data_IF_113404695701
#
_entry.id   IF_113404695701
#
_cell.length_a   1.000
_cell.length_b   1.000
_cell.length_c   1.000
_cell.angle_alpha   90.00
_cell.angle_beta   90.00
_cell.angle_gamma   90.00
#
_symmetry.space_group_name_H-M   'P 1'
#
loop_
_entity.id
_entity.type
_entity.pdbx_description
1 polymer ?
#
# COMPACT_ATOMS: atom_id res chain seq x y z
N UNK A 1 13.32 2.44 19.44
CA UNK A 1 14.57 1.34 18.16
C UNK A 1 13.73 0.01 17.95
N UNK A 2 13.21 -0.74 18.80
CA UNK A 2 12.58 -1.99 18.20
C UNK A 2 11.22 -1.46 17.12
N UNK A 3 10.65 -0.85 17.83
CA UNK A 3 9.49 -0.22 16.38
C UNK A 3 10.02 0.07 14.79
N UNK A 4 10.67 0.68 15.18
CA UNK A 4 11.28 1.05 13.60
C UNK A 4 11.60 0.01 12.97
N UNK A 5 12.55 -1.02 13.67
CA UNK A 5 13.16 -2.30 13.04
C UNK A 5 11.91 -3.09 12.34
N UNK A 6 10.83 -3.11 13.25
CA UNK A 6 9.52 -3.97 12.78
C UNK A 6 8.78 -3.38 11.83
N UNK A 7 8.57 -2.33 11.91
CA UNK A 7 7.84 -1.54 10.74
C UNK A 7 8.85 -1.97 9.09
N UNK A 8 10.44 -0.85 9.76
CA UNK A 8 11.08 -1.56 8.38
C UNK A 8 11.12 -2.91 7.84
N UNK A 9 11.12 -3.64 8.40
CA UNK A 9 11.08 -5.00 8.11
C UNK A 9 9.58 -5.51 7.42
N UNK A 10 8.37 -5.08 8.06
CA UNK A 10 7.14 -4.71 7.47
C UNK A 10 7.41 -4.36 5.94
N UNK A 11 7.97 -2.76 5.96
CA UNK A 11 7.78 -2.18 4.76
C UNK A 11 8.80 -3.14 3.57
N UNK A 12 9.88 -3.66 3.88
CA UNK A 12 10.50 -4.61 3.25
C UNK A 12 9.96 -5.57 2.36
N UNK A 13 9.19 -6.44 3.46
CA UNK A 13 8.58 -7.64 2.80
C UNK A 13 6.97 -7.09 1.94
N UNK A 14 6.90 -5.77 2.20
CA UNK A 14 5.59 -5.31 1.22
C UNK A 14 6.38 -4.85 0.14
N UNK A 15 7.22 -4.47 -0.23
CA UNK A 15 8.24 -4.26 -1.37
C UNK A 15 8.26 -5.10 -2.11
N UNK A 16 8.71 -5.96 -1.38
CA UNK A 16 9.60 -7.78 -2.10
C UNK A 16 8.15 -8.28 -2.74
N UNK A 17 6.73 -8.37 -1.70
CA UNK A 17 5.87 -9.04 -2.37
C UNK A 17 4.35 -7.89 -2.50
N UNK A 18 4.50 -7.19 -3.93
CA UNK A 18 3.80 -6.22 -3.92
C UNK A 18 2.57 -6.62 -5.00
N UNK A 19 2.20 -7.88 -5.08
CA UNK A 19 1.19 -8.90 -6.15
C UNK A 19 0.20 -8.71 -4.88
N UNK A 20 0.54 -8.89 -3.69
CA UNK A 20 -0.70 -9.73 -2.49
C UNK A 20 -0.89 -8.17 -1.80
N UNK A 21 -0.67 -7.22 -1.81
CA UNK A 21 -0.41 -5.89 -0.74
C UNK A 21 -1.17 -5.00 -1.63
N UNK A 22 -2.45 -4.36 -0.85
CA UNK A 22 -2.75 -2.92 -1.38
C UNK A 22 -2.11 -2.37 -1.49
N UNK A 23 -2.08 -1.15 -2.47
CA UNK A 23 -1.34 0.25 -2.32
C UNK A 23 -1.46 0.91 -1.02
N UNK A 24 -3.05 0.90 -0.27
CA UNK A 24 -3.20 1.37 0.62
C UNK A 24 -1.67 0.96 1.92
N UNK A 25 -2.13 -0.19 1.96
CA UNK A 25 -0.97 -0.29 2.81
C UNK A 25 0.35 -0.39 3.03
N UNK A 26 0.97 -0.16 1.80
CA UNK A 26 1.98 0.12 1.62
C UNK A 26 2.55 1.75 1.72
N UNK A 27 1.33 2.81 1.85
CA UNK A 27 1.70 4.04 1.50
C UNK A 27 1.05 4.16 3.02
N UNK A 28 0.42 3.66 3.59
CA UNK A 28 0.01 3.74 5.28
C UNK A 28 1.44 3.20 6.20
N UNK A 29 2.22 2.22 5.88
CA UNK A 29 3.23 1.64 6.29
C UNK A 29 4.60 2.63 5.92
N UNK A 30 4.69 3.31 4.91
CA UNK A 30 5.52 3.99 4.37
C UNK A 30 5.41 5.25 5.11
N UNK A 31 4.52 5.91 5.72
CA UNK A 31 4.20 7.03 6.31
C UNK A 31 4.56 6.70 8.06
N UNK A 32 3.72 5.67 8.10
CA UNK A 32 4.39 5.56 9.78
C UNK A 32 5.55 5.45 9.86
N UNK A 33 6.47 4.64 9.24
CA UNK A 33 7.96 4.68 9.21
C UNK A 33 8.40 5.45 8.76
N UNK A 34 8.04 6.44 8.23
CA UNK A 34 8.57 8.02 8.38
C UNK A 34 8.19 9.14 9.25
N UNK A 35 7.21 8.68 9.85
CA UNK A 35 6.72 9.64 11.00
C UNK A 35 7.77 8.95 12.64
N UNK A 36 7.53 7.61 12.79
CA UNK A 36 8.80 7.00 13.53
C UNK A 36 9.92 7.16 13.39
N UNK A 37 10.72 7.79 12.27
CA UNK A 37 12.09 7.83 12.10
C UNK A 37 12.43 9.37 12.67
N UNK A 38 11.50 10.06 12.03
CA UNK A 38 10.92 11.64 12.26
C UNK A 38 11.43 11.92 14.13
N UNK A 39 10.14 10.94 14.60
CA UNK A 39 10.30 11.23 15.90
C UNK A 39 11.55 10.96 16.59
N UNK A 40 12.02 9.50 16.38
CA UNK A 40 13.30 8.94 16.98
C UNK A 40 14.61 10.51 16.68
N UNK A 41 14.74 11.12 15.26
CA UNK A 41 16.08 11.95 14.95
C UNK A 41 15.53 13.22 16.25
N UNK A 42 14.26 13.70 16.69
CA UNK A 42 14.22 14.88 17.46
C UNK A 42 14.36 13.81 19.07
N UNK A 43 13.81 12.71 19.22
CA UNK A 43 14.22 12.26 20.72
C UNK A 43 16.10 12.74 20.37
N UNK A 44 17.04 12.11 19.32
CA UNK A 44 18.33 11.65 19.55
C UNK A 44 18.91 13.34 19.60
N UNK A 45 18.26 14.62 18.57
CA UNK A 45 18.76 15.84 18.86
C UNK A 45 18.97 16.13 20.63
N UNK A 46 17.27 15.86 20.96
CA UNK A 46 17.02 16.37 22.84
C UNK A 46 17.50 15.69 23.41
N UNK A 47 18.65 14.31 23.17
CA UNK A 47 19.59 13.38 23.99
C UNK A 47 20.70 13.79 23.86
N UNK A 48 21.25 14.52 22.44
CA UNK A 48 22.69 14.96 22.27
C UNK A 48 22.29 16.54 23.41
N UNK A 49 21.46 17.22 23.01
CA UNK A 49 21.79 18.45 24.22
C UNK A 49 22.25 18.15 25.65
N UNK A 50 21.36 17.24 25.83
CA UNK A 50 21.33 16.79 27.18
C UNK A 50 22.37 16.67 27.97
N UNK A 51 23.51 15.66 26.24
CA UNK A 51 24.38 15.00 26.69
C UNK A 51 25.78 16.48 27.15
N UNK A 52 25.44 17.65 26.13
CA UNK A 52 26.39 18.73 26.06
C UNK A 52 25.94 18.92 27.36
N UNK A 53 24.89 19.92 27.80
CA UNK A 53 24.77 20.24 29.10
C UNK A 53 25.32 19.67 30.37
N UNK A 54 25.55 18.33 30.07
CA UNK A 54 25.92 17.78 31.25
C UNK A 54 27.08 17.56 31.03
N UNK A 55 27.93 17.66 30.03
CA UNK A 55 29.06 17.53 29.80
C UNK A 55 30.17 18.66 30.41
N UNK A 56 29.30 19.82 29.91
CA UNK A 56 29.93 21.07 30.39
C UNK A 56 29.67 21.41 32.02
N UNK A 57 28.63 20.88 32.68
CA UNK A 57 28.69 20.45 34.13
C UNK A 57 29.41 19.23 34.76
N UNK A 58 30.07 18.79 34.88
CA UNK A 58 30.57 17.39 34.75
C UNK A 58 30.49 17.41 36.65
N UNK A 59 31.31 18.16 37.02
CA UNK A 59 31.21 18.15 38.91
C UNK A 59 29.90 18.23 39.41
N UNK A 60 28.90 19.04 38.71
CA UNK A 60 27.75 19.02 39.52
C UNK A 60 26.58 18.12 39.35
N UNK A 61 26.65 16.81 38.14
CA UNK A 61 26.31 15.90 37.79
C UNK A 61 26.94 14.31 38.27
N UNK A 62 28.07 14.38 38.61
CA UNK A 62 29.21 13.59 39.50
C UNK A 62 29.33 12.83 38.29
N UNK A 63 29.25 12.86 36.92
CA UNK A 63 29.08 11.37 36.11
C UNK A 63 30.57 11.25 35.48
N UNK A 64 30.90 10.14 35.22
CA UNK A 64 32.52 9.18 34.77
C UNK A 64 32.04 10.07 32.76
N UNK A 65 33.46 10.60 32.86
CA UNK A 65 33.50 11.17 31.42
C UNK A 65 34.12 9.84 30.53
N UNK A 66 34.12 9.01 30.72
CA UNK A 66 33.65 7.27 29.87
C UNK A 66 32.05 7.20 29.43
N UNK A 67 31.16 7.23 30.78
CA UNK A 67 30.10 7.11 30.68
C UNK A 67 29.30 8.20 29.60
N UNK A 68 29.59 9.54 29.63
CA UNK A 68 29.55 10.32 28.28
C UNK A 68 29.91 9.86 27.44
N UNK A 69 31.15 9.69 26.87
CA UNK A 69 31.53 8.93 25.70
C UNK A 69 30.63 7.62 25.07
N UNK A 70 30.79 7.24 25.99
CA UNK A 70 29.42 5.59 25.34
C UNK A 70 27.92 6.27 25.55
N UNK A 71 27.68 7.47 26.12
CA UNK A 71 26.33 8.30 24.87
C UNK A 71 26.46 8.68 24.34
N UNK A 72 27.55 9.56 24.00
CA UNK A 72 27.54 9.86 22.55
C UNK A 72 28.12 9.20 21.76
N UNK A 73 28.85 7.71 21.82
CA UNK A 73 29.23 7.21 20.85
C UNK A 73 27.64 6.50 20.24
N UNK A 74 26.55 5.84 21.62
CA UNK A 74 25.25 5.67 21.20
C UNK A 74 24.34 6.36 19.59
N UNK A 75 24.16 7.53 20.40
CA UNK A 75 23.73 8.24 19.91
C UNK A 75 24.39 8.40 18.10
N UNK A 76 25.46 8.57 18.22
CA UNK A 76 26.26 8.33 16.71
C UNK A 76 25.76 7.13 16.35
N UNK A 77 25.96 6.11 16.99
CA UNK A 77 25.18 4.50 16.08
C UNK A 77 23.68 5.02 15.87
N UNK A 78 23.24 5.25 16.18
CA UNK A 78 21.66 5.69 16.13
C UNK A 78 21.26 6.53 15.18
N UNK A 79 21.84 7.42 15.18
CA UNK A 79 21.61 8.14 14.16
C UNK A 79 22.06 7.91 12.49
N UNK A 80 23.22 6.98 12.73
CA UNK A 80 23.80 6.39 11.75
C UNK A 80 22.53 5.04 11.07
N UNK A 81 22.16 4.38 12.21
CA UNK A 81 21.38 3.30 11.29
C UNK A 81 19.67 3.83 11.20
N UNK A 82 19.83 5.34 11.64
CA UNK A 82 18.16 5.95 11.33
C UNK A 82 18.48 6.15 9.73
N UNK A 83 19.74 7.19 9.86
CA UNK A 83 20.39 7.35 7.99
C UNK A 83 19.64 6.46 7.02
N UNK A 84 20.47 5.04 7.33
CA UNK A 84 20.34 4.07 6.33
C UNK A 84 19.30 3.88 6.18
N UNK A 85 18.05 3.29 6.48
CA UNK A 85 16.86 3.27 6.69
C UNK A 85 16.03 4.34 5.91
N UNK A 86 16.48 5.66 6.56
CA UNK A 86 15.58 6.58 5.81
C UNK A 86 16.20 7.18 3.58
N UNK A 87 17.23 6.46 3.89
CA UNK A 87 17.88 6.42 2.37
C UNK A 87 17.37 5.21 1.70
N UNK A 88 17.36 4.38 2.34
CA UNK A 88 15.60 3.12 1.67
C UNK A 88 14.98 3.51 1.44
N UNK A 89 14.17 3.80 2.34
CA UNK A 89 12.73 4.15 2.04
C UNK A 89 12.67 5.37 1.41
N UNK A 90 13.42 6.04 0.99
CA UNK A 90 13.23 7.38 -0.09
C UNK A 90 13.98 6.78 -1.62
N UNK A 91 14.52 5.63 -1.56
CA UNK A 91 15.31 5.42 -2.71
C UNK A 91 14.34 5.64 -3.79
N UNK A 92 14.93 5.84 -5.21
CA UNK A 92 14.11 5.90 -6.19
C UNK A 92 13.59 3.90 -6.56
N UNK A 93 14.13 3.12 -6.38
CA UNK A 93 14.15 2.07 -6.76
C UNK A 93 13.01 1.56 -5.67
N UNK A 94 13.05 1.70 -4.52
CA UNK A 94 11.84 1.43 -3.86
C UNK A 94 9.93 1.88 -4.69
N UNK A 95 10.64 3.16 -4.87
CA UNK A 95 9.17 4.00 -5.70
C UNK A 95 9.08 3.24 -6.77
N UNK A 96 9.99 2.81 -7.74
CA UNK A 96 9.43 1.91 -9.13
C UNK A 96 9.01 0.58 -8.98
N UNK A 97 9.53 -0.06 -7.90
CA UNK A 97 9.03 -1.01 -7.64
C UNK A 97 7.43 -1.30 -7.67
N UNK A 98 6.95 -0.10 -6.66
CA UNK A 98 6.35 0.28 -6.16
C UNK A 98 4.87 0.80 -7.61
N UNK A 99 5.37 1.50 -8.26
CA UNK A 99 4.97 1.85 -9.18
C UNK A 99 4.67 0.94 -10.69
N UNK A 100 5.27 -0.27 -10.33
CA UNK A 100 5.24 -1.33 -11.65
C UNK A 100 4.33 -2.13 -11.25
N UNK A 101 4.27 -2.71 -10.18
CA UNK A 101 3.11 -3.21 -9.30
C UNK A 101 2.03 -2.27 -9.40
N UNK A 102 1.58 -1.15 -9.27
CA UNK A 102 0.55 -0.75 -9.33
C UNK A 102 -0.45 -0.41 -10.74
N UNK A 103 0.83 -0.75 -11.76
CA UNK A 103 0.69 -0.59 -13.01
C UNK A 103 0.24 -2.38 -13.72
N UNK A 104 0.74 -3.27 -13.22
CA UNK A 104 0.21 -4.37 -13.28
C UNK A 104 -1.36 -4.54 -12.64
N UNK A 105 -1.58 -4.30 -11.53
CA UNK A 105 -2.96 -4.46 -10.34
C UNK A 105 -4.20 -3.67 -11.62
N UNK A 106 -3.99 -2.25 -12.70
CA UNK A 106 -4.70 -1.40 -12.74
C UNK A 106 -5.33 -2.00 -14.46
N UNK A 107 -4.01 -2.72 -14.85
CA UNK A 107 -4.02 -3.75 -15.78
C UNK A 107 -5.12 -5.25 -15.76
N UNK A 108 -4.39 -5.44 -14.51
CA UNK A 108 -5.62 -6.41 -14.62
C UNK A 108 -7.13 -6.52 -13.72
N UNK A 109 -7.11 -5.31 -12.90
CA UNK A 109 -8.49 -4.92 -13.24
C UNK A 109 -9.77 -4.28 -14.48
N UNK A 110 -8.80 -3.87 -15.70
CA UNK A 110 -9.47 -3.12 -16.37
C UNK A 110 -9.35 -4.62 -17.40
N UNK A 111 -8.76 -5.32 -17.51
CA UNK A 111 -8.82 -6.79 -17.64
C UNK A 111 -10.05 -7.74 -17.70
N UNK A 112 -10.28 -7.90 -16.42
CA UNK A 112 -11.42 -8.21 -16.05
C UNK A 112 -12.89 -7.35 -16.02
N UNK A 113 -12.22 -5.86 -16.08
CA UNK A 113 -14.27 -5.36 -16.41
C UNK A 113 -14.43 -5.49 -17.94
N UNK A 114 -13.35 -6.05 -18.56
CA UNK A 114 -13.43 -6.11 -20.14
C UNK A 114 -13.88 -7.36 -20.41
N UNK A 115 -13.31 -8.06 -19.65
CA UNK A 115 -13.92 -9.61 -19.66
C UNK A 115 -15.53 -9.69 -19.22
N UNK A 116 -15.76 -9.15 -17.92
CA UNK A 116 -17.20 -9.08 -17.57
C UNK A 116 -18.24 -8.55 -18.36
N UNK A 117 -17.83 -6.95 -19.17
CA UNK A 117 -18.72 -6.45 -20.43
C UNK A 117 -18.74 -7.12 -21.37
N UNK A 118 -17.56 -8.29 -21.90
CA UNK A 118 -17.93 -8.95 -23.19
C UNK A 118 -18.86 -10.20 -23.02
N UNK A 119 -18.82 -10.40 -21.67
CA UNK A 119 -19.45 -11.72 -21.47
C UNK A 119 -21.25 -10.75 -21.53
N UNK A 120 -21.16 -9.72 -20.65
CA UNK A 120 -22.92 -9.10 -20.32
C UNK A 120 -23.24 -9.19 -21.82
N UNK A 121 -22.46 -8.03 -23.11
CA UNK A 121 -22.59 -8.24 -24.42
C UNK A 121 -23.20 -9.78 -25.20
N UNK A 122 -22.43 -10.46 -25.14
CA UNK A 122 -22.88 -11.85 -25.76
C UNK A 122 -24.12 -12.91 -25.15
N UNK A 123 -24.31 -12.35 -23.51
CA UNK A 123 -25.69 -12.60 -22.73
C UNK A 123 -26.59 -11.57 -24.08
N UNK A 124 -26.63 -10.84 -23.76
CA UNK A 124 -27.57 -9.80 -24.16
C UNK A 124 -27.76 -10.58 -25.99
N UNK A 125 -27.02 -10.36 -27.07
CA UNK A 125 -26.90 -11.32 -27.83
C UNK A 125 -27.41 -12.47 -28.19
N UNK A 126 -27.24 -13.47 -27.51
CA UNK A 126 -28.29 -14.21 -27.27
C UNK A 126 -29.49 -14.17 -26.89
N UNK A 127 -30.03 -13.62 -25.70
CA UNK A 127 -31.22 -13.31 -25.63
C UNK A 127 -32.20 -12.82 -27.15
N UNK A 128 -31.46 -11.66 -27.33
CA UNK A 128 -31.69 -11.08 -28.60
C UNK A 128 -31.92 -12.05 -29.77
N UNK A 129 -31.34 -12.97 -30.29
CA UNK A 129 -31.65 -14.01 -31.00
C UNK A 129 -32.67 -14.65 -30.44
N UNK A 130 -32.55 -15.60 -29.09
CA UNK A 130 -33.81 -15.88 -28.46
C UNK A 130 -35.40 -15.45 -29.05
N UNK A 131 -35.15 -13.98 -28.64
CA UNK A 131 -36.75 -13.55 -28.63
C UNK A 131 -37.17 -13.34 -30.13
N UNK A 132 -35.84 -13.53 -31.07
CA UNK A 132 -36.48 -13.04 -32.85
C UNK A 132 -36.88 -14.36 -33.19
N UNK A 133 -36.00 -15.64 -32.76
CA UNK A 133 -36.65 -16.77 -32.73
C UNK A 133 -38.20 -17.02 -32.30
N UNK A 134 -38.30 -16.56 -31.16
CA UNK A 134 -39.91 -17.03 -30.28
C UNK A 134 -40.31 -15.71 -31.38
N UNK A 135 -40.26 -14.52 -32.09
CA UNK A 135 -41.42 -14.20 -32.92
C UNK A 135 -41.43 -14.62 -34.35
N UNK A 136 -40.45 -15.41 -34.96
CA UNK A 136 -40.68 -16.34 -36.05
C UNK A 136 -41.47 -17.47 -35.83
N UNK A 137 -41.32 -18.20 -34.83
CA UNK A 137 -42.30 -19.68 -34.27
C UNK A 137 -43.74 -19.29 -34.24
N UNK A 138 -43.78 -17.85 -33.40
CA UNK A 138 -45.41 -17.09 -33.07
C UNK A 138 -45.91 -16.68 -34.45
N UNK A 139 -45.00 -16.16 -35.73
CA UNK A 139 -45.70 -15.69 -36.95
C UNK A 139 -46.07 -17.36 -37.75
N UNK A 140 -45.52 -18.55 -36.94
CA UNK A 140 -45.75 -19.77 -38.12
C UNK A 140 -47.14 -20.24 -37.13
N UNK A 141 -47.15 -20.30 -35.92
CA UNK A 141 -48.55 -20.88 -35.11
C UNK A 141 -48.94 -19.71 -34.79
N UNK A 142 -50.10 -19.65 -35.47
CA UNK A 142 -51.42 -18.28 -35.08
C UNK A 142 -51.94 -18.95 -33.81
N UNK A 143 -52.01 -17.89 -33.08
CA UNK A 143 -53.01 -18.12 -31.14
C UNK A 143 -52.10 -18.15 -30.06
N UNK A 144 -51.26 -18.96 -29.41
CA UNK A 144 -50.73 -18.92 -28.29
C UNK A 144 -50.18 -17.85 -27.19
N UNK A 145 -49.10 -17.52 -28.33
CA UNK A 145 -47.86 -16.42 -27.33
C UNK A 145 -48.27 -14.87 -27.19
N UNK A 146 -49.70 -14.14 -28.02
CA UNK A 146 -49.97 -13.35 -27.34
C UNK A 146 -50.12 -12.44 -25.86
N UNK A 147 -50.13 -13.89 -24.83
CA UNK A 147 -50.26 -14.00 -23.54
C UNK A 147 -49.04 -13.92 -22.74
N UNK A 148 -47.91 -14.36 -23.73
CA UNK A 148 -46.42 -15.00 -22.88
C UNK A 148 -45.54 -13.41 -23.07
N UNK A 149 -46.11 -11.94 -23.94
CA UNK A 149 -45.35 -10.81 -24.27
C UNK A 149 -45.67 -10.19 -23.45
N UNK A 150 -46.95 -9.91 -23.10
CA UNK A 150 -47.78 -8.72 -22.07
C UNK A 150 -46.91 -9.28 -20.69
N UNK A 151 -46.12 -10.07 -20.18
CA UNK A 151 -46.05 -10.63 -19.18
C UNK A 151 -43.95 -9.90 -18.89
N UNK A 152 -43.77 -9.48 -19.95
CA UNK A 152 -42.51 -8.94 -20.12
C UNK A 152 -42.04 -7.54 -20.39
N UNK A 153 -43.25 -6.82 -20.25
CA UNK A 153 -43.38 -5.20 -20.32
C UNK A 153 -43.24 -4.24 -19.31
N UNK A 154 -42.72 -4.85 -17.68
CA UNK A 154 -43.13 -4.57 -16.69
C UNK A 154 -41.61 -4.93 -15.78
#
# INVERSE_FOLDING_TARGET
MNNVKELYEKWNSLLNNPAMVGREEYNLTTSELKNSIRSIEWDLEDLEETIQIVEGNQRKFNLNPIEIGNRKEFVKQTKGSLNEIKVLVNSPIAQSKVQASNRRVSNREMNLRRCSATEAYRGHQRFLRLCCLLKVLSLASGNLLSKILSSCRN
#
